data_IF_255793800273
#
_entry.id   IF_255793800273
#
_cell.length_a   1.000
_cell.length_b   1.000
_cell.length_c   1.000
_cell.angle_alpha   90.00
_cell.angle_beta   90.00
_cell.angle_gamma   90.00
#
_symmetry.space_group_name_H-M   'P 1'
#
loop_
_entity.id
_entity.type
_entity.pdbx_description
1 polymer ?
#
# COMPACT_ATOMS: atom_id res chain seq x y z
N UNK A 1 -11.45 5.30 -3.84
CA UNK A 1 -12.50 5.48 -2.31
C UNK A 1 -11.35 5.72 -1.35
N UNK A 2 -10.31 5.04 -1.15
CA UNK A 2 -10.12 5.12 -0.02
C UNK A 2 -9.21 6.56 0.26
N UNK A 3 -8.63 6.97 -0.84
CA UNK A 3 -8.00 8.05 -1.04
C UNK A 3 -9.17 9.17 -0.32
N UNK A 4 -10.47 9.01 -1.03
CA UNK A 4 -11.83 10.45 -0.43
C UNK A 4 -11.82 9.72 1.09
N UNK A 5 -11.99 8.87 1.73
CA UNK A 5 -12.22 8.51 3.43
C UNK A 5 -10.99 9.18 4.35
N UNK A 6 -9.43 8.88 3.30
CA UNK A 6 -8.73 8.88 4.59
C UNK A 6 -7.79 9.82 4.32
N UNK A 7 -8.07 11.00 3.74
CA UNK A 7 -7.07 12.10 3.18
C UNK A 7 -6.66 12.97 4.30
N UNK A 8 -7.70 13.05 5.20
CA UNK A 8 -7.22 13.85 6.43
C UNK A 8 -7.12 12.94 7.37
N UNK A 9 -6.76 11.90 7.39
CA UNK A 9 -5.80 11.07 8.07
C UNK A 9 -4.33 11.31 7.57
N UNK A 10 -3.81 11.77 6.88
CA UNK A 10 -2.94 12.39 6.33
C UNK A 10 -2.18 13.42 6.69
N UNK A 11 -0.84 13.28 7.86
CA UNK A 11 -0.59 14.64 8.53
C UNK A 11 0.39 15.73 7.69
N UNK A 12 0.03 16.43 8.12
CA UNK A 12 0.93 17.98 7.12
C UNK A 12 2.64 17.06 6.81
N UNK A 13 2.75 17.05 5.94
CA UNK A 13 4.55 16.95 5.38
C UNK A 13 4.16 15.07 5.44
N UNK A 14 3.31 14.59 5.46
CA UNK A 14 3.32 12.73 5.56
C UNK A 14 3.27 12.76 4.17
N UNK A 15 2.89 10.94 3.71
CA UNK A 15 3.16 10.42 2.40
C UNK A 15 2.27 9.71 2.46
N UNK A 16 2.02 9.89 0.84
CA UNK A 16 0.58 9.34 0.62
C UNK A 16 1.36 8.80 -1.25
N UNK A 17 0.72 7.07 -1.04
CA UNK A 17 0.92 6.16 -2.35
C UNK A 17 0.04 5.96 -2.65
N UNK A 18 -0.85 6.43 -3.97
CA UNK A 18 -1.47 7.01 -4.75
C UNK A 18 -1.39 6.04 -6.33
N UNK A 19 -2.53 5.68 -6.72
CA UNK A 19 -2.67 5.15 -8.08
C UNK A 19 -2.42 6.36 -9.35
N UNK A 20 -1.63 6.10 -10.13
CA UNK A 20 -1.22 7.17 -11.32
C UNK A 20 -2.45 7.17 -12.07
N UNK A 21 -3.08 5.85 -12.37
CA UNK A 21 -3.95 5.24 -13.40
C UNK A 21 -5.40 5.64 -13.11
N UNK A 22 -5.38 6.46 -11.79
CA UNK A 22 -7.35 7.20 -11.69
C UNK A 22 -6.72 8.47 -11.92
N UNK A 23 -5.93 9.06 -12.03
CA UNK A 23 -5.57 10.56 -11.69
C UNK A 23 -6.90 11.18 -12.17
N UNK A 24 -7.29 11.50 -13.41
CA UNK A 24 -8.11 11.64 -14.10
C UNK A 24 -9.46 11.23 -13.68
N UNK A 25 -9.98 10.51 -12.70
CA UNK A 25 -11.15 9.87 -12.15
C UNK A 25 -12.07 10.51 -11.94
N UNK A 26 -13.05 11.24 -12.53
CA UNK A 26 -13.96 12.15 -11.65
C UNK A 26 -14.79 11.66 -10.76
N UNK A 27 -14.71 12.42 -9.49
CA UNK A 27 -15.35 11.70 -8.37
C UNK A 27 -16.59 11.31 -7.68
N UNK A 28 -17.42 12.01 -8.80
CA UNK A 28 -19.26 11.95 -9.09
C UNK A 28 -19.42 10.57 -9.29
N UNK A 29 -18.37 10.19 -10.60
CA UNK A 29 -18.88 9.10 -11.37
C UNK A 29 -18.24 7.69 -10.21
N UNK A 30 -17.97 7.98 -8.92
CA UNK A 30 -17.43 6.98 -7.94
C UNK A 30 -19.43 6.55 -7.47
N UNK A 31 -20.07 5.65 -7.14
CA UNK A 31 -21.43 5.31 -7.20
C UNK A 31 -21.09 4.52 -5.88
N UNK A 32 -19.82 4.03 -5.58
CA UNK A 32 -20.09 3.52 -4.31
C UNK A 32 -19.36 4.14 -3.22
N UNK A 33 -19.29 5.12 -3.28
CA UNK A 33 -18.61 6.23 -2.20
C UNK A 33 -19.94 6.54 -1.30
N UNK A 34 -19.77 6.80 -0.20
CA UNK A 34 -20.67 7.53 0.64
C UNK A 34 -21.15 9.07 0.38
N UNK A 35 -21.94 9.33 0.09
CA UNK A 35 -22.72 10.48 -0.65
C UNK A 35 -22.09 11.71 0.09
N UNK A 36 -21.95 11.20 1.85
CA UNK A 36 -22.01 12.86 2.81
C UNK A 36 -20.59 13.01 2.21
N UNK A 37 -19.57 11.64 2.33
CA UNK A 37 -18.07 11.85 1.95
C UNK A 37 -17.96 12.76 0.83
N UNK A 38 -18.59 11.92 -0.14
CA UNK A 38 -18.25 12.56 -1.23
C UNK A 38 -18.75 14.13 -1.80
N UNK A 39 -20.02 14.33 -1.00
CA UNK A 39 -19.90 16.39 -1.18
C UNK A 39 -19.99 16.96 -0.65
N UNK A 40 -18.77 16.50 0.47
CA UNK A 40 -17.70 16.96 1.04
C UNK A 40 -16.39 17.02 0.43
N UNK A 41 -15.81 16.34 -0.19
CA UNK A 41 -14.80 15.76 -0.99
C UNK A 41 -15.13 17.54 -2.16
N UNK A 42 -16.01 17.30 -2.79
CA UNK A 42 -16.39 17.86 -4.01
C UNK A 42 -16.45 19.57 -3.40
N UNK A 43 -17.22 19.42 -2.32
CA UNK A 43 -16.86 21.09 -1.70
C UNK A 43 -16.16 21.83 -1.56
N UNK A 44 -14.72 20.43 -1.14
CA UNK A 44 -13.73 21.42 -0.93
C UNK A 44 -12.64 21.55 -1.95
N UNK A 45 -12.39 20.70 -2.95
CA UNK A 45 -11.93 21.13 -3.92
C UNK A 45 -12.80 22.26 -4.61
N UNK A 46 -13.99 22.69 -5.33
CA UNK A 46 -14.62 23.35 -5.51
C UNK A 46 -14.07 24.80 -4.59
N UNK A 47 -14.04 24.65 -3.08
CA UNK A 47 -13.33 25.72 -2.91
C UNK A 47 -11.67 26.41 -3.00
N UNK A 48 -11.01 25.12 -2.91
CA UNK A 48 -9.95 25.63 -3.58
C UNK A 48 -9.63 25.47 -5.27
N UNK A 49 -10.33 25.67 -6.05
CA UNK A 49 -10.23 25.92 -7.07
C UNK A 49 -9.66 24.33 -7.84
N UNK A 50 -10.00 23.19 -7.65
CA UNK A 50 -9.27 22.22 -7.97
C UNK A 50 -10.30 21.10 -8.91
N UNK A 51 -9.82 20.57 -9.82
CA UNK A 51 -10.04 19.56 -10.52
C UNK A 51 -10.66 18.37 -9.44
N UNK A 52 -12.53 18.08 -9.86
CA UNK A 52 -13.14 17.34 -8.88
C UNK A 52 -12.94 16.14 -9.37
N UNK A 53 -11.73 15.80 -9.44
CA UNK A 53 -10.94 13.78 -9.70
C UNK A 53 -10.08 14.08 -8.46
N UNK A 54 -10.11 12.62 -8.20
CA UNK A 54 -8.63 12.17 -7.74
C UNK A 54 -7.69 12.62 -7.77
N UNK A 55 -7.22 12.96 -8.87
CA UNK A 55 -6.08 14.33 -8.66
C UNK A 55 -6.40 15.39 -8.03
N UNK A 56 -7.45 16.23 -8.01
CA UNK A 56 -7.33 17.30 -7.32
C UNK A 56 -7.34 17.08 -5.72
N UNK A 57 -7.81 15.88 -5.35
CA UNK A 57 -7.84 15.21 -3.99
C UNK A 57 -5.84 15.13 -3.53
N UNK A 58 -5.53 14.61 -4.68
CA UNK A 58 -4.05 14.98 -4.47
C UNK A 58 -2.92 16.02 -4.43
N UNK A 59 -3.18 16.88 -5.05
CA UNK A 59 -3.15 18.15 -4.96
C UNK A 59 -3.46 18.85 -3.73
N UNK A 60 -4.37 18.84 -3.76
CA UNK A 60 -4.85 19.11 -2.33
C UNK A 60 -4.45 18.97 -1.01
N UNK A 61 -3.70 17.69 -0.92
CA UNK A 61 -2.96 17.03 -0.08
C UNK A 61 -1.06 17.58 -0.36
N UNK A 62 -1.27 17.54 -1.60
CA UNK A 62 0.24 18.26 -1.75
C UNK A 62 0.64 20.10 -1.20
N UNK A 63 -0.43 20.45 -1.15
CA UNK A 63 -0.93 21.77 -1.02
C UNK A 63 -0.69 21.87 0.59
N UNK A 64 -0.80 21.04 1.08
CA UNK A 64 -0.70 20.80 2.93
C UNK A 64 0.70 20.55 2.81
N UNK A 65 1.60 20.02 2.32
CA UNK A 65 3.15 19.48 2.34
C UNK A 65 2.55 18.36 2.06
N UNK A 66 2.04 17.51 1.79
CA UNK A 66 2.17 15.75 1.70
C UNK A 66 3.27 15.27 0.08
N UNK A 67 3.93 14.53 0.70
CA UNK A 67 4.85 13.66 -0.45
C UNK A 67 3.83 12.84 -0.59
N UNK A 68 3.13 12.90 -2.52
CA UNK A 68 2.27 12.03 -2.85
C UNK A 68 3.70 11.18 -4.01
N UNK A 69 3.71 9.65 -3.85
CA UNK A 69 4.12 8.91 -4.67
C UNK A 69 3.01 8.13 -5.80
N UNK A 70 2.54 8.66 -6.96
CA UNK A 70 2.30 8.00 -8.07
C UNK A 70 2.71 7.11 -8.80
N UNK A 71 2.21 6.21 -8.53
CA UNK A 71 2.30 3.96 -8.97
C UNK A 71 1.67 3.77 -10.44
N UNK A 72 2.40 3.54 -11.27
CA UNK A 72 1.29 3.12 -13.00
C UNK A 72 0.98 1.61 -12.29
N UNK A 73 0.14 1.29 -11.72
CA UNK A 73 -0.47 -0.11 -11.27
C UNK A 73 -0.49 -0.72 -12.65
N UNK A 74 -1.36 -0.27 -13.52
CA UNK A 74 -2.17 -1.20 -14.59
C UNK A 74 -1.26 -1.41 -15.83
N UNK A 75 0.01 -1.04 -15.80
CA UNK A 75 1.15 -1.00 -16.09
C UNK A 75 1.98 -2.09 -15.77
N UNK A 76 2.44 -1.96 -14.16
CA UNK A 76 2.97 -3.23 -13.89
C UNK A 76 2.26 -4.65 -14.39
N UNK A 77 0.80 -4.43 -13.87
CA UNK A 77 -0.32 -5.69 -14.24
C UNK A 77 0.26 -5.77 -15.38
N UNK A 78 0.34 -5.23 -16.62
CA UNK A 78 0.39 -5.19 -17.91
C UNK A 78 1.89 -6.34 -18.51
N UNK A 79 2.88 -5.37 -18.03
CA UNK A 79 4.56 -5.82 -18.40
C UNK A 79 4.20 -7.48 -16.94
N UNK A 80 3.76 -7.63 -16.27
CA UNK A 80 3.79 -9.13 -15.37
C UNK A 80 2.83 -9.97 -16.53
N UNK A 81 2.05 -9.69 -16.80
CA UNK A 81 1.28 -10.56 -17.50
C UNK A 81 2.01 -10.83 -19.06
N UNK A 82 2.23 -10.50 -19.35
CA UNK A 82 3.48 -10.23 -20.82
C UNK A 82 4.53 -11.25 -20.57
N UNK A 83 4.77 -11.26 -19.75
CA UNK A 83 6.66 -11.50 -18.62
C UNK A 83 5.77 -13.14 -18.22
N UNK A 84 4.92 -13.54 -17.86
CA UNK A 84 4.41 -14.60 -17.31
C UNK A 84 3.58 -15.24 -18.27
N UNK A 85 3.21 -14.69 -19.28
CA UNK A 85 1.93 -15.06 -20.57
C UNK A 85 0.93 -15.54 -19.81
N UNK A 86 0.40 -15.16 -18.87
CA UNK A 86 -0.93 -14.92 -17.91
C UNK A 86 -1.91 -13.99 -18.19
N UNK A 87 -3.33 -14.00 -18.30
CA UNK A 87 -4.03 -13.10 -18.55
C UNK A 87 -4.07 -12.18 -17.49
N UNK A 88 -4.24 -11.00 -17.58
CA UNK A 88 -4.36 -9.77 -16.66
C UNK A 88 -5.66 -10.17 -15.85
N UNK A 89 -6.51 -11.19 -15.81
CA UNK A 89 -7.65 -11.51 -14.68
C UNK A 89 -6.21 -12.56 -13.69
N UNK A 90 -5.73 -13.35 -14.15
CA UNK A 90 -4.38 -14.42 -13.31
C UNK A 90 -3.67 -13.31 -12.60
N UNK A 91 -3.56 -12.23 -13.01
CA UNK A 91 -1.96 -11.59 -12.52
C UNK A 91 -3.01 -10.50 -11.25
N UNK A 92 -3.86 -9.46 -11.64
CA UNK A 92 -4.97 -8.87 -11.17
C UNK A 92 -4.07 -8.99 -9.38
N UNK A 93 -4.49 -9.77 -8.80
CA UNK A 93 -4.67 -10.65 -7.47
C UNK A 93 -3.37 -10.00 -6.44
N UNK A 94 -2.27 -9.82 -7.22
CA UNK A 94 -0.64 -9.65 -7.38
C UNK A 94 -0.75 -7.87 -7.12
N UNK A 95 -2.13 -7.21 -6.99
CA UNK A 95 -2.03 -5.60 -6.79
C UNK A 95 -1.65 -5.17 -5.54
N UNK A 96 -2.09 -5.88 -4.45
CA UNK A 96 -1.80 -5.88 -3.27
C UNK A 96 -0.03 -6.18 -2.97
N UNK A 97 0.47 -7.17 -3.75
CA UNK A 97 1.89 -7.16 -3.24
C UNK A 97 2.70 -6.50 -3.68
N UNK A 98 2.36 -5.90 -5.19
CA UNK A 98 2.91 -4.52 -5.56
C UNK A 98 2.68 -2.94 -4.46
N UNK A 99 1.65 -3.12 -4.06
CA UNK A 99 1.39 -1.88 -3.48
C UNK A 99 2.07 -2.18 -1.80
N UNK A 100 2.02 -2.94 -1.37
CA UNK A 100 2.66 -3.58 -0.37
C UNK A 100 4.42 -3.20 -0.13
N UNK A 101 5.11 -3.69 -1.77
CA UNK A 101 6.47 -3.88 -2.06
C UNK A 101 6.82 -2.41 -2.40
N UNK A 102 6.33 -1.38 -2.76
CA UNK A 102 5.95 0.10 -3.12
C UNK A 102 6.61 0.88 -1.81
N UNK A 103 5.55 0.44 -1.08
CA UNK A 103 5.36 0.78 0.44
C UNK A 103 7.23 0.58 1.21
N UNK A 104 7.17 -0.79 1.37
CA UNK A 104 8.12 -1.47 2.25
C UNK A 104 9.55 -0.58 1.30
N UNK A 105 9.75 -0.66 0.17
CA UNK A 105 11.23 -0.07 -0.65
C UNK A 105 11.01 1.23 -0.50
N UNK A 106 10.04 2.02 -0.63
CA UNK A 106 9.67 3.40 -0.11
C UNK A 106 10.92 3.53 1.96
N UNK A 107 10.59 2.83 2.48
CA UNK A 107 10.58 2.58 4.05
C UNK A 107 11.95 1.69 3.96
N UNK A 108 13.14 1.78 2.91
CA UNK A 108 13.87 1.17 3.14
C UNK A 108 14.17 -0.35 3.18
N UNK A 109 12.95 -1.16 3.71
CA UNK A 109 13.14 -2.40 4.09
C UNK A 109 13.82 -3.14 2.59
N UNK A 110 14.45 -4.21 3.04
CA UNK A 110 15.14 -4.85 2.02
C UNK A 110 14.24 -5.97 1.38
N UNK A 111 14.73 -6.03 0.20
CA UNK A 111 13.71 -6.92 -0.81
C UNK A 111 13.44 -8.75 -0.61
N UNK A 112 14.78 -9.09 -0.20
CA UNK A 112 15.10 -10.20 0.74
C UNK A 112 14.00 -10.54 1.67
N UNK A 113 13.82 -9.56 2.67
CA UNK A 113 13.02 -9.33 3.89
C UNK A 113 11.53 -9.95 3.49
N UNK A 114 10.98 -8.77 2.60
CA UNK A 114 9.56 -9.02 1.76
C UNK A 114 9.51 -10.30 0.96
N UNK A 115 10.58 -10.89 0.21
CA UNK A 115 10.77 -12.21 -0.41
C UNK A 115 10.28 -13.26 0.93
N UNK A 116 10.83 -13.10 1.81
CA UNK A 116 11.04 -14.36 2.89
C UNK A 116 9.45 -14.50 3.70
N UNK A 117 9.19 -13.31 4.14
CA UNK A 117 8.03 -12.88 4.07
C UNK A 117 6.45 -13.73 4.01
N UNK A 118 6.64 -13.46 2.11
CA UNK A 118 5.73 -13.97 0.99
C UNK A 118 5.75 -15.79 1.36
N UNK A 119 7.40 -16.16 1.42
CA UNK A 119 7.48 -17.93 1.73
C UNK A 119 7.08 -18.18 2.70
N UNK A 120 6.42 -17.59 3.86
CA UNK A 120 6.00 -17.71 4.83
C UNK A 120 4.35 -17.57 5.26
N UNK A 121 4.19 -16.84 3.68
CA UNK A 121 2.70 -16.58 4.39
C UNK A 121 1.98 -17.66 3.35
N UNK A 122 2.72 -17.88 2.02
CA UNK A 122 2.24 -18.90 1.29
C UNK A 122 3.20 -20.81 0.96
N UNK A 123 3.09 -20.97 2.22
CA UNK A 123 3.67 -22.17 1.72
C UNK A 123 3.39 -23.22 0.79
N UNK A 124 4.29 -23.77 0.10
CA UNK A 124 3.81 -24.81 -1.12
C UNK A 124 2.72 -24.30 -2.29
N UNK A 125 2.69 -23.12 -2.55
CA UNK A 125 2.23 -22.13 -3.65
C UNK A 125 3.02 -21.56 -4.54
N UNK A 126 3.92 -22.40 -5.34
CA UNK A 126 4.95 -22.50 -5.93
C UNK A 126 4.79 -21.42 -7.18
N UNK A 127 3.32 -21.58 -8.09
CA UNK A 127 3.12 -20.57 -8.68
C UNK A 127 2.83 -19.08 -8.53
N UNK A 128 2.05 -18.84 -7.18
CA UNK A 128 1.75 -17.83 -6.28
C UNK A 128 3.18 -16.86 -6.07
N UNK A 129 3.74 -17.84 -5.36
CA UNK A 129 5.35 -17.50 -4.77
C UNK A 129 5.74 -16.92 -5.97
N UNK A 130 6.09 -17.20 -7.13
CA UNK A 130 6.79 -16.59 -8.29
C UNK A 130 6.22 -15.89 -8.71
N UNK A 131 4.58 -15.49 -9.40
CA UNK A 131 4.04 -14.67 -9.91
C UNK A 131 4.49 -13.30 -8.54
N UNK A 132 4.43 -13.50 -7.54
CA UNK A 132 4.51 -12.02 -6.61
C UNK A 132 5.86 -11.43 -6.29
N UNK A 133 7.10 -12.17 -6.58
CA UNK A 133 8.66 -12.17 -6.75
C UNK A 133 8.54 -11.42 -7.60
N UNK A 134 7.90 -11.78 -8.47
CA UNK A 134 7.81 -10.72 -10.07
C UNK A 134 7.54 -9.22 -10.27
N UNK A 135 6.36 -9.36 -9.11
CA UNK A 135 5.63 -8.28 -8.98
C UNK A 135 6.74 -7.21 -7.85
N UNK A 136 7.21 -8.04 -6.62
CA UNK A 136 8.09 -7.28 -5.98
C UNK A 136 9.23 -6.57 -6.67
N UNK A 137 9.68 -7.23 -7.37
CA UNK A 137 10.83 -6.84 -8.60
C UNK A 137 10.66 -6.00 -9.13
N UNK A 138 9.31 -5.89 -9.50
CA UNK A 138 8.94 -4.48 -10.82
C UNK A 138 8.71 -3.07 -9.61
N UNK A 139 8.63 -3.31 -8.73
CA UNK A 139 8.13 -2.57 -7.51
C UNK A 139 9.33 -2.00 -7.22
N UNK A 140 9.95 -2.87 -6.80
CA UNK A 140 11.44 -2.12 -5.87
C UNK A 140 12.54 -1.56 -7.00
N UNK A 141 12.66 -1.87 -8.35
CA UNK A 141 13.27 -1.48 -9.57
C UNK A 141 12.33 -0.11 -9.69
N UNK A 142 11.13 -0.16 -9.61
CA UNK A 142 10.49 1.07 -10.13
C UNK A 142 10.54 2.33 -9.00
N UNK A 143 10.47 1.83 -7.92
CA UNK A 143 11.02 3.33 -6.44
C UNK A 143 12.33 3.55 -6.90
N UNK A 144 13.29 2.38 -7.00
CA UNK A 144 14.86 2.71 -7.20
C UNK A 144 15.07 3.42 -8.08
N UNK A 145 14.24 3.65 -9.39
CA UNK A 145 14.19 4.30 -10.31
C UNK A 145 13.70 5.56 -10.63
N UNK A 146 12.68 6.08 -9.85
CA UNK A 146 11.93 7.13 -9.55
C UNK A 146 11.59 8.12 -8.75
N UNK A 147 12.07 7.40 -6.88
CA UNK A 147 11.78 8.35 -6.02
C UNK A 147 13.29 8.15 -5.34
N UNK A 148 13.36 9.23 -4.54
CA UNK A 148 14.49 9.49 -3.73
C UNK A 148 13.75 8.53 -2.09
N UNK A 149 14.61 7.85 -1.54
CA UNK A 149 14.44 7.10 0.08
C UNK A 149 13.87 8.63 0.61
N UNK A 150 12.95 7.41 1.52
CA UNK A 150 12.09 8.43 2.36
C UNK A 150 13.17 8.67 3.36
N UNK A 151 13.44 10.08 3.94
CA UNK A 151 13.96 10.00 5.42
C UNK A 151 13.91 9.16 6.47
N UNK A 152 12.62 8.78 6.43
CA UNK A 152 11.82 8.37 7.33
C UNK A 152 12.48 6.61 7.76
N UNK A 153 13.56 6.84 9.06
CA UNK A 153 14.05 5.25 9.06
C UNK A 153 13.34 4.76 9.81
N UNK A 154 13.21 3.59 9.22
CA UNK A 154 12.30 2.79 10.63
C UNK A 154 13.55 2.48 11.76
N UNK A 155 12.96 2.88 13.20
CA UNK A 155 14.08 2.28 14.38
C UNK A 155 14.21 0.84 14.77
N UNK A 156 15.85 0.38 14.38
CA UNK A 156 16.02 -0.93 14.09
C UNK A 156 15.74 -1.16 15.88
N UNK A 157 14.96 -2.03 15.99
CA UNK A 157 15.59 -2.69 17.14
C UNK A 157 16.45 -2.91 17.77
N UNK A 158 17.16 -3.02 18.62
CA UNK A 158 18.75 -3.70 19.25
C UNK A 158 18.23 -5.32 19.27
N UNK A 159 19.15 -5.50 18.47
CA UNK A 159 19.06 -7.55 19.19
C UNK A 159 19.15 -7.31 20.47
N UNK A 160 17.82 -8.07 21.15
CA UNK A 160 17.66 -8.77 22.18
C UNK A 160 18.15 -9.81 21.93
N UNK A 161 18.82 -10.24 23.45
CA UNK A 161 19.02 -11.41 24.02
C UNK A 161 17.98 -11.96 24.35
N UNK A 162 16.40 -11.83 24.72
CA UNK A 162 15.44 -12.07 24.92
C UNK A 162 14.33 -12.47 23.30
N UNK A 163 13.54 -13.49 23.85
CA UNK A 163 12.70 -14.12 22.94
C UNK A 163 11.83 -12.56 22.57
N UNK A 164 11.71 -11.84 21.93
CA UNK A 164 9.70 -11.40 21.87
C UNK A 164 9.39 -12.16 20.32
N UNK A 165 8.09 -12.32 21.08
CA UNK A 165 7.08 -12.81 20.26
C UNK A 165 6.27 -11.62 19.49
N UNK A 166 5.96 -12.15 18.21
CA UNK A 166 4.85 -11.23 17.33
C UNK A 166 3.77 -11.84 17.64
N UNK A 167 2.87 -11.31 18.21
CA UNK A 167 1.10 -11.64 18.45
C UNK A 167 0.44 -11.11 17.19
N UNK A 168 -0.90 -11.50 16.94
CA UNK A 168 -2.13 -10.50 16.42
C UNK A 168 -3.21 -10.76 17.97
N UNK A 169 -3.81 -9.81 17.39
CA UNK A 169 -4.56 -9.21 18.36
C UNK A 169 -5.17 -11.11 19.00
N UNK A 170 -5.83 -11.67 18.59
CA UNK A 170 -6.31 -13.54 18.77
C UNK A 170 -5.59 -13.92 20.11
N UNK A 171 -4.33 -14.21 19.05
CA UNK A 171 -2.83 -15.06 19.74
C UNK A 171 -2.61 -14.01 21.10
N UNK A 172 -2.61 -13.08 21.05
CA UNK A 172 -2.39 -12.86 22.47
C UNK A 172 -3.19 -12.65 23.64
N UNK A 173 -5.17 -12.67 23.24
CA UNK A 173 -5.46 -13.20 23.91
C UNK A 173 -5.89 -14.60 24.21
N UNK A 174 -5.53 -15.50 23.47
CA UNK A 174 -5.08 -17.02 23.87
C UNK A 174 -4.11 -17.16 24.89
N UNK A 175 -3.21 -16.55 24.31
CA UNK A 175 -1.45 -16.51 25.09
C UNK A 175 -2.12 -15.90 26.43
N UNK A 176 -2.56 -15.01 27.00
CA UNK A 176 -3.19 -14.20 28.13
C UNK A 176 -3.66 -15.00 28.74
N UNK A 177 -5.05 -15.72 28.50
CA UNK A 177 -5.75 -16.66 28.74
C UNK A 177 -5.08 -18.09 29.39
N UNK A 178 -4.11 -18.59 28.50
CA UNK A 178 -3.18 -19.74 29.03
C UNK A 178 -2.51 -19.24 30.34
N UNK A 179 -2.20 -17.97 30.41
CA UNK A 179 -0.99 -17.17 31.58
C UNK A 179 -1.93 -17.52 32.47
N UNK A 180 -3.00 -16.59 32.36
CA UNK A 180 -3.63 -17.08 34.04
C UNK A 180 -4.44 -17.79 34.21
N UNK A 181 -4.18 -19.07 33.76
CA UNK A 181 -4.78 -20.19 34.04
C UNK A 181 -5.86 -21.07 33.85
N UNK A 182 -6.36 -20.42 32.79
CA UNK A 182 -7.86 -21.04 32.13
C UNK A 182 -7.32 -21.92 31.15
N UNK A 183 -7.81 -23.24 31.68
CA UNK A 183 -8.18 -24.62 30.95
C UNK A 183 -9.08 -24.17 30.11
N UNK A 184 -8.91 -25.13 28.94
CA UNK A 184 -10.32 -25.45 28.28
C UNK A 184 -11.11 -26.84 29.03
#
# INVERSE_FOLDING_TARGET
>A
ESLCRHLDSVTDQGYLICSADDHDENLESLGYLDTRILQERLQQLEQAGLPLTAGGLIEMAQIRGVHAFAVPYKSFLSSLSDELGLTRKHVSPVINTLAVAISTSLLGVSRESLEYALEKSFPGQDDVLRMNREAIGIAYAYVQSNFSPIELQLRQYPESREQVLLLNATQSVALGKLAAGLGF
#
